data_IF_885210299287
#
_entry.id   IF_885210299287
#
_cell.length_a   1.000
_cell.length_b   1.000
_cell.length_c   1.000
_cell.angle_alpha   90.00
_cell.angle_beta   90.00
_cell.angle_gamma   90.00
#
_symmetry.space_group_name_H-M   'P 1'
#
loop_
_entity.id
_entity.type
_entity.pdbx_description
1 polymer ?
#
# COMPACT_ATOMS: atom_id res chain seq x y z
N UNK A 1 19.85 -0.22 4.26
CA UNK A 1 18.27 0.30 3.58
C UNK A 1 17.12 -0.45 4.97
N UNK A 2 17.46 -2.20 5.15
CA UNK A 2 17.06 -2.78 6.24
C UNK A 2 17.07 -2.28 7.68
N UNK A 3 18.41 -2.25 7.60
CA UNK A 3 18.40 -1.52 9.02
C UNK A 3 18.05 -0.25 9.22
N UNK A 4 17.58 1.13 8.46
CA UNK A 4 17.11 2.03 8.23
C UNK A 4 15.40 1.79 8.45
N UNK A 5 14.90 0.36 7.87
CA UNK A 5 13.54 0.22 7.92
C UNK A 5 13.17 -0.06 9.36
N UNK A 6 13.79 -0.92 10.06
CA UNK A 6 13.89 -1.13 11.10
C UNK A 6 14.15 -0.24 12.61
N UNK A 7 15.20 0.96 12.04
CA UNK A 7 14.80 2.12 12.85
C UNK A 7 13.82 3.30 12.96
N UNK A 8 13.31 3.25 11.26
CA UNK A 8 12.00 4.23 10.97
C UNK A 8 11.17 3.56 11.74
N UNK A 9 10.61 2.14 11.77
CA UNK A 9 9.35 1.85 12.07
C UNK A 9 9.56 1.42 13.79
N UNK A 10 10.87 1.67 13.98
CA UNK A 10 10.96 1.91 16.09
C UNK A 10 10.72 2.87 16.41
N UNK A 11 11.06 4.11 15.57
CA UNK A 11 10.98 6.22 15.46
C UNK A 11 9.20 5.73 15.46
N UNK A 12 9.04 5.72 14.73
CA UNK A 12 7.57 5.78 14.07
C UNK A 12 6.90 5.28 15.44
N UNK A 13 6.94 4.15 15.47
CA UNK A 13 6.15 3.35 16.85
C UNK A 13 6.39 4.30 18.23
N UNK A 14 7.66 4.38 18.49
CA UNK A 14 7.95 5.21 19.77
C UNK A 14 6.99 6.68 20.02
N UNK A 15 7.03 6.96 18.44
CA UNK A 15 7.07 8.81 18.15
C UNK A 15 4.97 8.44 18.25
N UNK A 16 4.13 7.79 17.57
CA UNK A 16 3.08 7.45 17.82
C UNK A 16 2.65 6.68 19.60
N UNK A 17 3.02 5.77 20.18
CA UNK A 17 3.44 6.11 21.35
C UNK A 17 3.38 7.62 22.42
N UNK A 18 4.09 8.30 21.84
CA UNK A 18 4.13 9.76 22.55
C UNK A 18 2.91 10.47 22.17
N UNK A 19 2.50 10.20 21.45
CA UNK A 19 1.23 11.37 20.87
C UNK A 19 0.29 10.71 20.97
N UNK A 20 -0.51 9.62 21.58
CA UNK A 20 -1.52 8.38 21.66
C UNK A 20 -2.68 10.07 22.38
N UNK A 21 -2.83 10.95 23.31
CA UNK A 21 -3.61 11.68 23.57
C UNK A 21 -4.22 13.05 22.43
N UNK A 22 -3.16 12.57 21.32
CA UNK A 22 -4.10 13.86 20.44
C UNK A 22 -4.38 13.21 18.98
N UNK A 23 -4.44 12.06 19.18
CA UNK A 23 -4.77 10.79 17.83
C UNK A 23 -6.16 10.26 18.17
N UNK A 24 -6.40 10.19 19.07
CA UNK A 24 -7.06 9.26 19.78
C UNK A 24 -8.57 9.66 19.04
N UNK A 25 -8.73 11.05 18.67
CA UNK A 25 -9.96 11.92 18.13
C UNK A 25 -10.21 11.76 16.89
N UNK A 26 -9.10 11.76 16.04
CA UNK A 26 -8.68 11.75 14.27
C UNK A 26 -9.10 9.83 14.08
N UNK A 27 -8.88 9.34 14.92
CA UNK A 27 -9.22 8.02 14.97
C UNK A 27 -10.75 7.36 15.16
N UNK A 28 -11.11 7.99 15.79
CA UNK A 28 -12.55 8.29 16.19
C UNK A 28 -13.59 8.55 15.30
N UNK A 29 -13.00 9.66 14.38
CA UNK A 29 -13.60 10.31 13.48
C UNK A 29 -13.33 9.91 12.02
N UNK A 30 -12.55 8.76 12.00
CA UNK A 30 -12.27 7.94 10.39
C UNK A 30 -13.65 6.85 10.90
N UNK A 31 -13.46 6.50 12.53
CA UNK A 31 -14.40 5.08 12.85
C UNK A 31 -15.83 5.56 12.90
N UNK A 32 -16.27 7.08 13.27
CA UNK A 32 -17.45 7.48 13.28
C UNK A 32 -18.61 7.32 12.15
N UNK A 33 -17.44 7.32 10.63
CA UNK A 33 -18.26 7.42 9.15
C UNK A 33 -18.51 5.67 9.33
N UNK A 34 -17.89 5.06 9.61
CA UNK A 34 -18.35 3.82 9.40
C UNK A 34 -18.16 2.97 11.06
N UNK A 35 -19.73 3.71 11.34
CA UNK A 35 -20.29 3.38 12.81
C UNK A 35 -19.85 1.49 12.98
N UNK A 36 -19.39 1.07 14.36
CA UNK A 36 -19.18 -0.12 14.77
C UNK A 36 -20.34 -0.70 14.68
N UNK A 37 -21.32 -1.03 13.78
CA UNK A 37 -22.11 -2.22 14.49
C UNK A 37 -21.32 -3.28 15.00
N UNK A 38 -21.68 -3.40 16.46
CA UNK A 38 -21.32 -4.45 17.14
C UNK A 38 -21.14 -6.13 16.40
N UNK A 39 -19.64 -6.09 14.94
CA UNK A 39 -19.63 -7.36 14.48
C UNK A 39 -18.31 -8.01 15.44
N UNK A 40 -18.59 -9.28 15.26
CA UNK A 40 -17.06 -9.68 15.82
C UNK A 40 -16.54 -9.84 15.20
N UNK A 41 -14.76 -9.58 16.25
CA UNK A 41 -13.60 -9.15 16.10
C UNK A 41 -13.08 -10.25 14.32
N UNK A 42 -13.85 -11.35 14.19
CA UNK A 42 -13.81 -12.42 13.04
C UNK A 42 -14.17 -12.06 12.23
N UNK A 43 -15.80 -10.98 12.20
CA UNK A 43 -16.33 -10.42 10.42
C UNK A 43 -15.00 -9.50 10.58
N UNK A 44 -14.99 -8.53 11.18
CA UNK A 44 -14.04 -7.41 10.63
C UNK A 44 -12.40 -7.91 10.02
N UNK A 45 -12.33 -8.57 10.53
CA UNK A 45 -11.01 -9.72 9.91
C UNK A 45 -11.13 -9.80 8.58
N UNK A 46 -11.88 -10.58 8.66
CA UNK A 46 -12.48 -11.03 7.12
C UNK A 46 -12.89 -10.70 6.24
N UNK A 47 -13.61 -9.24 6.62
CA UNK A 47 -13.72 -8.38 5.59
C UNK A 47 -12.68 -7.88 5.03
N UNK A 48 -11.48 -7.72 6.23
CA UNK A 48 -10.20 -6.74 5.70
C UNK A 48 -9.37 -7.78 5.07
N UNK A 49 -9.40 -8.73 5.41
CA UNK A 49 -8.17 -9.71 4.34
C UNK A 49 -8.94 -9.86 3.09
N UNK A 50 -10.28 -10.04 3.15
CA UNK A 50 -11.15 -10.25 1.70
C UNK A 50 -11.29 -8.67 0.78
N UNK A 51 -11.25 -7.74 1.10
CA UNK A 51 -11.06 -6.68 0.83
C UNK A 51 -9.22 -6.81 0.31
N UNK A 52 -8.26 -6.57 1.44
CA UNK A 52 -7.20 -6.66 0.12
C UNK A 52 -7.16 -7.58 -0.78
N UNK A 53 -7.46 -9.18 -0.02
CA UNK A 53 -7.57 -10.37 -1.67
C UNK A 53 -8.13 -9.64 -2.69
N UNK A 54 -9.39 -9.34 -2.71
CA UNK A 54 -9.74 -9.14 -4.02
C UNK A 54 -9.64 -7.92 -4.70
N UNK A 55 -9.09 -7.14 -4.19
CA UNK A 55 -7.96 -5.71 -4.35
C UNK A 55 -7.11 -6.04 -5.14
N UNK A 56 -5.93 -7.25 -4.49
CA UNK A 56 -4.75 -7.32 -4.88
C UNK A 56 -5.05 -8.46 -6.47
N UNK A 57 -5.98 -8.95 -6.16
CA UNK A 57 -6.32 -10.09 -7.48
C UNK A 57 -6.87 -9.05 -8.28
N UNK A 58 -7.77 -8.21 -8.11
CA UNK A 58 -8.38 -7.08 -9.29
C UNK A 58 -7.33 -6.62 -10.15
N UNK A 59 -6.07 -5.93 -9.31
CA UNK A 59 -5.14 -5.57 -9.76
C UNK A 59 -3.79 -6.74 -10.66
N UNK A 60 -4.38 -7.73 -10.54
CA UNK A 60 -3.09 -8.69 -10.80
C UNK A 60 -4.01 -9.28 -11.93
N UNK A 61 -5.53 -9.24 -12.49
CA UNK A 61 -6.26 -9.51 -13.69
C UNK A 61 -5.76 -8.22 -14.54
N UNK A 62 -6.05 -6.90 -14.29
CA UNK A 62 -5.68 -5.82 -14.89
C UNK A 62 -4.67 -6.01 -15.44
N UNK A 63 -3.61 -5.96 -14.74
CA UNK A 63 -2.20 -5.25 -15.60
C UNK A 63 -2.03 -7.08 -16.39
N UNK A 64 -1.85 -8.00 -15.94
CA UNK A 64 -1.94 -9.07 -17.02
C UNK A 64 -2.83 -9.08 -18.19
N UNK A 65 -3.94 -8.64 -18.16
CA UNK A 65 -4.74 -8.46 -19.46
C UNK A 65 -3.82 -7.02 -20.36
N UNK A 66 -3.50 -5.80 -19.53
CA UNK A 66 -3.26 -4.47 -20.06
C UNK A 66 -1.70 -4.99 -20.65
N UNK A 67 -0.70 -6.02 -20.21
CA UNK A 67 0.36 -6.62 -20.81
C UNK A 67 0.20 -7.01 -22.07
N UNK A 68 -0.82 -8.53 -22.01
CA UNK A 68 -1.27 -9.11 -23.52
C UNK A 68 -1.68 -8.02 -23.97
N UNK A 69 -2.93 -6.85 -23.79
CA UNK A 69 -3.22 -5.95 -25.02
C UNK A 69 -1.60 -5.32 -25.83
N UNK A 70 -0.84 -4.88 -24.79
CA UNK A 70 0.14 -3.88 -24.92
C UNK A 70 1.12 -4.61 -26.21
N UNK A 71 1.50 -5.86 -25.99
CA UNK A 71 1.84 -7.48 -26.77
C UNK A 71 1.35 -7.09 -28.23
N UNK A 72 -0.23 -7.47 -28.13
CA UNK A 72 -0.78 -7.26 -29.33
C UNK A 72 -0.37 -6.49 -30.03
N UNK A 73 -0.16 -4.89 -29.84
CA UNK A 73 -0.29 -3.71 -30.23
C UNK A 73 1.74 -3.47 -30.67
N UNK A 74 2.53 -4.57 -30.33
CA UNK A 74 3.98 -4.69 -30.66
C UNK A 74 4.81 -3.42 -29.66
N UNK A 75 4.33 -3.45 -28.80
CA UNK A 75 5.16 -2.67 -27.60
C UNK A 75 5.95 -3.75 -26.78
N UNK A 76 7.35 -3.24 -26.78
CA UNK A 76 8.23 -3.77 -26.04
C UNK A 76 8.42 -3.91 -25.10
N UNK A 77 8.67 -5.57 -24.41
CA UNK A 77 8.60 -5.75 -23.07
C UNK A 77 9.17 -5.10 -21.72
N UNK A 78 10.36 -4.04 -22.13
CA UNK A 78 11.21 -2.98 -21.88
C UNK A 78 9.88 -1.73 -21.22
N UNK A 79 9.48 -1.20 -22.41
CA UNK A 79 8.25 -0.59 -22.19
C UNK A 79 7.40 -1.19 -20.76
N UNK A 80 6.62 -1.87 -21.37
CA UNK A 80 5.60 -2.71 -20.56
C UNK A 80 5.71 -2.68 -19.00
N UNK A 81 7.48 -3.29 -18.85
CA UNK A 81 7.76 -3.70 -17.81
C UNK A 81 8.17 -2.21 -16.90
N UNK A 82 9.00 -1.43 -17.95
CA UNK A 82 8.95 -0.34 -16.91
C UNK A 82 7.47 1.11 -16.88
N UNK A 83 6.03 0.37 -17.65
CA UNK A 83 5.00 1.36 -17.30
C UNK A 83 3.85 0.89 -16.59
N UNK A 84 3.24 -0.32 -17.48
CA UNK A 84 1.95 -1.11 -17.11
C UNK A 84 2.66 -1.80 -15.80
N UNK A 85 3.78 -2.41 -16.03
CA UNK A 85 3.88 -2.97 -14.66
C UNK A 85 3.88 -2.47 -13.17
N UNK A 86 4.68 -1.18 -13.33
CA UNK A 86 5.29 -0.25 -12.46
C UNK A 86 4.16 0.06 -12.00
N UNK A 87 3.06 0.85 -12.84
CA UNK A 87 2.02 0.77 -12.13
C UNK A 87 1.13 0.40 -11.66
N UNK A 88 0.60 -0.95 -12.13
CA UNK A 88 -0.04 -1.88 -12.40
C UNK A 88 0.58 -2.57 -10.24
N UNK A 89 1.53 -2.64 -9.34
CA UNK A 89 1.87 -2.67 -8.55
C UNK A 89 1.80 -1.55 -7.73
N UNK A 90 1.11 -0.40 -7.72
CA UNK A 90 0.56 0.71 -6.92
C UNK A 90 -1.01 0.67 -7.09
N UNK A 91 -1.10 -0.38 -8.04
CA UNK A 91 -2.95 0.17 -7.90
C UNK A 91 -4.00 -0.31 -6.89
N UNK A 92 -3.00 -1.48 -6.19
CA UNK A 92 -3.81 -1.75 -4.33
C UNK A 92 -3.89 -0.53 -4.14
N UNK A 93 -2.79 0.18 -3.90
CA UNK A 93 -2.76 1.61 -2.52
C UNK A 93 -3.07 2.76 -3.74
N UNK A 94 -3.12 2.69 -4.99
CA UNK A 94 -4.07 3.84 -5.32
C UNK A 94 -5.28 4.09 -4.96
N UNK A 95 -6.63 2.67 -5.04
CA UNK A 95 -7.72 2.71 -5.03
C UNK A 95 -7.62 2.83 -3.47
N UNK A 96 -6.83 2.11 -2.47
CA UNK A 96 -6.97 2.43 -0.88
C UNK A 96 -7.48 3.76 -0.67
N UNK A 97 -6.28 4.45 -1.17
CA UNK A 97 -5.65 5.88 -0.52
C UNK A 97 -6.98 6.64 -1.59
N UNK A 98 -7.41 6.55 -3.07
CA UNK A 98 -8.81 7.11 -3.05
C UNK A 98 -9.98 7.34 -2.43
N UNK A 99 -9.93 6.01 -2.34
CA UNK A 99 -11.66 5.00 -1.27
C UNK A 99 -11.31 6.13 0.02
N UNK A 100 -10.08 6.04 1.01
CA UNK A 100 -9.75 6.91 1.99
C UNK A 100 -10.11 8.37 1.83
N UNK A 101 -9.84 9.37 0.96
CA UNK A 101 -9.76 10.22 0.11
C UNK A 101 -11.18 10.42 0.12
N UNK A 102 -11.52 9.75 -0.76
CA UNK A 102 -13.11 9.92 -1.12
C UNK A 102 -13.64 9.98 -0.04
N UNK A 103 -13.76 8.98 1.24
CA UNK A 103 -14.55 9.53 2.44
C UNK A 103 -14.31 10.41 3.35
N UNK A 104 -13.42 11.09 3.43
CA UNK A 104 -13.02 12.64 3.54
C UNK A 104 -11.74 11.87 5.13
N UNK A 105 -11.09 10.85 5.41
CA UNK A 105 -10.02 10.30 5.51
C UNK A 105 -8.78 10.65 4.97
N UNK A 106 -8.34 12.05 4.78
CA UNK A 106 -7.50 12.44 4.22
C UNK A 106 -5.80 12.23 4.76
N UNK A 107 -5.89 12.15 5.80
CA UNK A 107 -4.33 11.56 6.84
C UNK A 107 -4.60 10.24 6.62
N UNK A 108 -5.19 9.16 6.73
CA UNK A 108 -5.31 7.85 5.98
C UNK A 108 -4.43 7.86 4.84
N UNK A 109 -5.30 8.24 3.74
CA UNK A 109 -4.91 7.94 2.01
C UNK A 109 -3.38 8.84 2.28
N UNK A 110 -3.01 9.42 3.28
CA UNK A 110 -1.33 10.50 3.33
C UNK A 110 -0.33 9.17 3.85
N UNK A 111 -0.93 8.56 4.70
CA UNK A 111 -0.05 7.89 5.78
C UNK A 111 -0.02 6.37 4.73
N UNK A 112 -1.02 5.92 4.02
CA UNK A 112 -0.57 4.90 3.00
C UNK A 112 0.06 5.28 2.06
N UNK A 113 0.42 6.37 1.17
CA UNK A 113 1.22 6.90 0.19
C UNK A 113 2.86 6.89 0.52
N UNK A 114 2.63 7.74 1.78
CA UNK A 114 4.30 7.59 2.50
C UNK A 114 4.80 6.70 2.24
N UNK A 115 3.73 5.37 3.47
CA UNK A 115 4.42 4.37 4.62
C UNK A 115 4.66 3.32 3.32
N UNK A 116 4.01 3.18 2.25
CA UNK A 116 4.16 2.19 0.88
C UNK A 116 5.57 2.84 0.18
N UNK A 117 5.85 4.26 -0.24
CA UNK A 117 6.51 4.64 -0.57
C UNK A 117 8.26 4.32 0.40
N UNK A 118 8.15 4.27 1.24
CA UNK A 118 9.35 4.16 2.63
C UNK A 118 9.68 2.53 2.70
N UNK A 119 8.42 1.80 2.46
CA UNK A 119 8.47 0.56 2.21
C UNK A 119 9.36 -0.18 0.92
N UNK A 120 8.54 0.28 0.10
CA UNK A 120 8.95 0.15 -1.19
C UNK A 120 10.86 0.56 -1.20
N UNK A 121 11.35 1.47 -0.76
CA UNK A 121 12.82 1.88 -1.00
C UNK A 121 13.51 1.13 0.09
N UNK A 122 13.17 1.32 1.56
CA UNK A 122 13.53 0.49 2.57
C UNK A 122 13.19 -0.99 2.63
N UNK A 123 12.35 -1.82 2.48
CA UNK A 123 12.14 -2.78 2.21
C UNK A 123 11.86 -3.76 1.31
N UNK A 124 11.28 -3.30 0.21
CA UNK A 124 11.61 -4.56 -1.04
C UNK A 124 13.02 -3.98 -1.73
N UNK A 125 13.18 -2.75 -2.39
CA UNK A 125 14.67 -2.58 -2.74
C UNK A 125 15.64 -2.99 -1.82
N UNK A 126 15.64 -2.85 -0.62
CA UNK A 126 16.62 -3.17 0.66
C UNK A 126 16.69 -4.57 0.87
N UNK A 127 15.83 -5.80 0.46
CA UNK A 127 15.73 -6.84 0.42
C UNK A 127 15.99 -7.31 -0.43
N UNK A 128 16.09 -7.17 -1.53
CA UNK A 128 16.56 -7.26 -3.10
C UNK A 128 18.22 -6.91 -3.60
N UNK A 129 18.55 -5.84 -2.83
CA UNK A 129 19.80 -5.29 -2.84
C UNK A 129 21.13 -6.52 -1.99
N UNK A 130 20.02 -7.51 -1.09
CA UNK A 130 20.65 -8.18 0.01
C UNK A 130 21.14 -9.60 -0.74
N UNK A 131 19.51 -10.23 -1.79
CA UNK A 131 19.67 -11.06 -1.95
C UNK A 131 20.50 -11.34 -3.71
N UNK A 132 20.37 -9.98 -4.43
CA UNK A 132 21.12 -9.70 -5.65
C UNK A 132 21.45 -8.43 -5.36
N UNK A 133 23.09 -7.93 -5.56
CA UNK A 133 23.36 -6.79 -5.48
C UNK A 133 23.27 -6.10 -6.81
N UNK A 134 22.62 -4.89 -6.34
CA UNK A 134 22.05 -3.98 -7.36
C UNK A 134 23.10 -2.93 -7.74
N UNK A 135 23.68 -3.44 -8.86
CA UNK A 135 24.83 -2.89 -9.51
C UNK A 135 24.57 -1.11 -10.42
N UNK A 136 25.08 -0.28 -9.07
CA UNK A 136 24.76 1.19 -9.79
C UNK A 136 25.80 1.55 -11.07
N UNK A 137 25.39 1.81 -12.17
CA UNK A 137 25.67 2.35 -13.28
C UNK A 137 26.63 3.40 -13.42
#
# INVERSE_FOLDING_TARGET
LLAVLFAYVAWAYRSERKLLGERATVHEQVAGDAAPRSRSLGISLLMCAGGVALTVLGAHWLVESAIELSRRFGISETVIGLSVVALGTSLPELVASLVAAARGHAEVALGNIIGSNVYNVLGILGATAVIHPIRVP
#
